data_IF_296238377621
#
_entry.id   IF_296238377621
#
_cell.length_a   1.000
_cell.length_b   1.000
_cell.length_c   1.000
_cell.angle_alpha   90.00
_cell.angle_beta   90.00
_cell.angle_gamma   90.00
#
_symmetry.space_group_name_H-M   'P 1'
#
loop_
_entity.id
_entity.type
_entity.pdbx_description
1 polymer ?
#
# COMPACT_ATOMS: atom_id res chain seq x y z
N UNK A 1 38.36 0.83 -32.82
CA UNK A 1 39.11 2.49 -33.32
C UNK A 1 38.01 2.94 -34.01
N UNK A 2 36.80 3.40 -33.42
CA UNK A 2 36.59 4.49 -32.29
C UNK A 2 34.99 4.38 -32.54
N UNK A 3 34.04 4.80 -31.53
CA UNK A 3 33.86 5.43 -30.52
C UNK A 3 33.02 6.82 -31.44
N UNK A 4 31.95 6.14 -31.19
CA UNK A 4 30.62 7.77 -30.64
C UNK A 4 29.91 6.82 -29.91
N UNK A 5 30.01 7.54 -28.44
CA UNK A 5 28.82 8.12 -27.87
C UNK A 5 28.05 9.22 -27.31
N UNK A 6 27.17 9.66 -27.24
CA UNK A 6 26.14 10.20 -26.31
C UNK A 6 25.39 11.64 -27.39
N UNK A 7 24.63 11.47 -27.39
CA UNK A 7 23.83 12.65 -27.95
C UNK A 7 22.04 12.28 -27.63
N UNK A 8 21.30 11.90 -26.38
CA UNK A 8 19.92 12.02 -26.40
C UNK A 8 19.61 12.26 -25.24
N UNK A 9 19.30 13.71 -25.19
CA UNK A 9 19.16 14.75 -23.70
C UNK A 9 18.13 14.00 -22.80
N UNK A 10 18.63 13.61 -21.89
CA UNK A 10 17.41 13.62 -20.75
C UNK A 10 17.23 14.80 -20.63
N UNK A 11 16.04 15.19 -21.48
CA UNK A 11 14.89 15.87 -21.05
C UNK A 11 14.16 15.96 -19.58
N UNK A 12 14.88 15.61 -18.81
CA UNK A 12 14.01 15.35 -17.12
C UNK A 12 12.93 16.43 -17.37
N UNK A 13 11.70 16.53 -18.09
CA UNK A 13 10.42 17.52 -17.84
C UNK A 13 10.46 17.35 -16.50
N UNK A 14 10.17 18.82 -15.82
CA UNK A 14 10.06 18.89 -14.52
C UNK A 14 9.28 17.05 -13.74
N UNK A 15 9.46 17.37 -12.47
CA UNK A 15 8.79 16.41 -11.99
C UNK A 15 7.66 17.04 -11.47
N UNK A 16 6.42 16.81 -12.54
CA UNK A 16 5.18 17.40 -12.47
C UNK A 16 4.03 16.43 -11.34
N UNK A 17 4.47 16.88 -10.22
CA UNK A 17 4.03 16.12 -9.04
C UNK A 17 2.53 15.90 -8.99
N UNK A 18 1.49 16.91 -9.24
CA UNK A 18 0.44 16.75 -9.95
C UNK A 18 -0.39 15.69 -10.97
N UNK A 19 0.96 15.59 -11.82
CA UNK A 19 0.29 14.51 -13.20
C UNK A 19 0.91 12.72 -12.42
N UNK A 20 1.85 13.05 -11.31
CA UNK A 20 1.96 11.61 -10.94
C UNK A 20 1.15 11.14 -10.03
N UNK A 21 0.42 12.17 -9.05
CA UNK A 21 -0.80 11.35 -8.28
C UNK A 21 -2.15 11.57 -8.65
N UNK A 22 -2.17 12.14 -10.32
CA UNK A 22 -3.23 11.85 -11.18
C UNK A 22 -3.52 10.46 -11.87
N UNK A 23 -2.11 9.72 -11.97
CA UNK A 23 -2.32 8.44 -12.06
C UNK A 23 -3.24 7.63 -11.23
N UNK A 24 -4.13 7.08 -11.96
CA UNK A 24 -5.12 6.29 -10.62
C UNK A 24 -4.79 4.92 -9.81
N UNK A 25 -3.79 4.63 -10.39
CA UNK A 25 -2.93 3.70 -9.82
C UNK A 25 -2.03 4.12 -8.58
N UNK A 26 -1.37 5.03 -8.75
CA UNK A 26 -0.26 5.84 -7.93
C UNK A 26 -1.22 6.50 -7.05
N UNK A 27 -2.72 7.26 -6.94
CA UNK A 27 -3.38 7.78 -6.22
C UNK A 27 -3.59 6.67 -4.98
N UNK A 28 -4.37 5.00 -5.67
CA UNK A 28 -5.03 3.98 -5.08
C UNK A 28 -3.33 3.41 -4.15
N UNK A 29 -2.18 3.43 -4.33
CA UNK A 29 -0.97 3.27 -3.72
C UNK A 29 -0.95 4.28 -2.70
N UNK A 30 -1.00 5.35 -2.82
CA UNK A 30 -1.07 6.63 -1.96
C UNK A 30 -2.05 6.34 -0.99
N UNK A 31 -3.20 5.69 -1.15
CA UNK A 31 -3.92 5.48 0.06
C UNK A 31 -4.02 4.17 0.53
N UNK A 32 -3.24 3.10 0.18
CA UNK A 32 -2.41 1.62 0.60
C UNK A 32 -1.97 2.20 1.77
N UNK A 33 -0.70 3.26 1.05
CA UNK A 33 0.13 3.50 1.91
C UNK A 33 0.02 4.61 3.45
N UNK A 34 -1.11 5.54 3.14
CA UNK A 34 -1.71 5.87 4.21
C UNK A 34 -2.92 5.08 5.29
N UNK A 35 -3.34 4.29 5.02
CA UNK A 35 -4.03 3.39 5.72
C UNK A 35 -2.86 2.26 6.39
N UNK A 36 -2.03 2.08 6.29
CA UNK A 36 -0.97 1.83 6.39
C UNK A 36 -0.23 2.01 7.73
N UNK A 37 -0.08 3.34 7.50
CA UNK A 37 0.24 4.35 8.50
C UNK A 37 -0.36 4.25 9.36
N UNK A 38 -1.95 4.61 9.21
CA UNK A 38 -2.94 4.57 10.23
C UNK A 38 -2.58 3.90 11.61
N UNK A 39 -2.79 2.55 10.49
CA UNK A 39 -2.89 0.95 11.33
C UNK A 39 -1.89 1.12 12.31
N UNK A 40 -0.60 1.02 11.81
CA UNK A 40 0.46 0.65 12.31
C UNK A 40 0.63 1.65 13.53
N UNK A 41 0.41 3.07 13.50
CA UNK A 41 0.72 4.33 14.09
C UNK A 41 -0.21 4.30 15.35
N UNK A 42 -1.42 4.08 14.90
CA UNK A 42 -2.04 4.26 16.17
C UNK A 42 -2.33 3.02 16.89
N UNK A 43 -1.80 1.78 16.64
CA UNK A 43 -1.26 0.83 17.51
C UNK A 43 -0.28 0.95 18.04
N UNK A 44 0.79 1.21 17.66
CA UNK A 44 1.94 1.82 18.24
C UNK A 44 2.08 2.88 19.67
N UNK A 45 1.06 3.46 19.23
CA UNK A 45 1.60 4.58 20.31
C UNK A 45 -0.01 4.56 21.52
N UNK A 46 -1.02 3.72 20.80
CA UNK A 46 -1.84 4.06 22.12
C UNK A 46 -2.49 2.26 22.00
N UNK A 47 -2.22 1.37 21.38
CA UNK A 47 -2.50 0.25 21.24
C UNK A 47 -2.08 -0.58 22.78
N UNK A 48 -1.23 -0.15 23.50
CA UNK A 48 -0.91 -0.62 24.67
C UNK A 48 -1.44 0.27 25.63
N UNK A 49 -1.87 -0.45 26.88
CA UNK A 49 -2.89 0.34 28.03
C UNK A 49 -2.59 -0.33 29.19
N UNK A 50 -2.50 0.22 30.64
CA UNK A 50 -2.04 -0.38 31.75
C UNK A 50 -4.03 -0.29 32.25
N UNK A 51 -4.11 -1.41 33.25
CA UNK A 51 -5.51 -1.03 34.32
C UNK A 51 -4.83 -0.37 35.37
N UNK A 52 -5.99 0.53 35.98
CA UNK A 52 -5.59 1.64 37.11
C UNK A 52 -4.91 1.06 38.11
N UNK A 53 -4.91 -0.12 38.12
CA UNK A 53 -4.26 -0.85 39.68
C UNK A 53 -3.00 -1.96 39.10
N UNK A 54 -2.87 -2.04 37.48
CA UNK A 54 -1.54 -2.52 37.23
C UNK A 54 -0.39 -1.53 36.28
N UNK A 55 0.45 -2.06 36.24
CA UNK A 55 1.89 -0.86 36.05
C UNK A 55 1.74 -1.59 34.76
N UNK A 56 1.75 -3.01 34.54
CA UNK A 56 2.15 -3.24 32.86
C UNK A 56 1.39 -3.61 32.41
N UNK A 57 1.80 -2.76 30.91
CA UNK A 57 0.35 -2.81 29.62
C UNK A 57 0.70 -3.75 28.90
N UNK A 58 -0.65 -4.31 28.48
CA UNK A 58 -1.11 -5.39 27.74
C UNK A 58 -1.60 -4.34 26.04
N UNK A 59 -1.75 -5.52 25.48
CA UNK A 59 -2.28 -4.88 23.80
C UNK A 59 -4.29 -4.58 24.25
N UNK A 60 -4.47 -3.73 23.76
CA UNK A 60 -6.08 -3.57 24.21
C UNK A 60 -6.98 -4.51 23.31
N UNK A 61 -6.14 -5.05 22.48
CA UNK A 61 -7.28 -6.30 21.56
C UNK A 61 -7.07 -7.66 22.60
N UNK A 62 -8.26 -7.37 23.39
CA UNK A 62 -8.43 -8.83 24.48
C UNK A 62 -6.94 -9.44 25.57
N UNK A 63 -6.18 -8.40 25.44
CA UNK A 63 -4.92 -8.12 26.55
C UNK A 63 -3.75 -9.75 25.41
N UNK A 64 -4.25 -9.48 24.34
CA UNK A 64 -3.47 -10.78 23.42
C UNK A 64 -2.12 -10.11 22.72
N UNK A 65 -1.56 -10.32 22.92
CA UNK A 65 0.15 -9.51 22.49
C UNK A 65 0.14 -9.81 20.84
N UNK A 66 -0.62 -10.76 20.60
CA UNK A 66 -0.26 -11.29 19.29
C UNK A 66 -1.14 -10.18 18.25
N UNK A 67 -2.22 -9.91 18.78
CA UNK A 67 -3.12 -8.96 17.88
C UNK A 67 -1.99 -7.54 17.53
N UNK A 68 -1.48 -6.86 18.85
CA UNK A 68 -1.03 -5.77 18.28
C UNK A 68 -0.25 -6.29 18.00
N UNK A 69 1.13 -7.04 17.89
CA UNK A 69 2.05 -7.15 17.08
C UNK A 69 2.02 -7.54 15.94
N UNK A 70 0.87 -8.40 15.86
CA UNK A 70 0.35 -8.45 14.11
C UNK A 70 0.12 -7.14 13.15
N UNK A 71 -0.91 -6.28 13.90
CA UNK A 71 -1.03 -4.66 13.51
C UNK A 71 -0.33 -4.15 13.22
N UNK A 72 0.62 -4.18 14.29
CA UNK A 72 2.24 -3.23 13.92
C UNK A 72 3.21 -4.05 12.92
N UNK A 73 3.21 -5.24 13.14
CA UNK A 73 4.24 -5.83 11.80
C UNK A 73 3.86 -5.42 10.65
N UNK A 74 2.58 -5.99 10.29
CA UNK A 74 2.14 -6.19 9.10
C UNK A 74 1.72 -4.69 8.53
N UNK A 75 1.20 -3.54 9.33
CA UNK A 75 1.17 -2.20 9.08
C UNK A 75 2.47 -1.72 8.64
N UNK A 76 3.31 -1.69 9.13
CA UNK A 76 4.94 -1.40 9.27
C UNK A 76 5.81 -2.48 7.57
N UNK A 77 5.28 -3.43 7.48
CA UNK A 77 5.89 -4.45 6.64
C UNK A 77 5.03 -3.31 5.10
N UNK A 78 3.32 -3.15 5.18
CA UNK A 78 2.55 -2.89 4.25
C UNK A 78 3.43 -1.63 3.84
N UNK A 79 3.50 -1.13 5.22
CA UNK A 79 4.14 0.64 4.82
C UNK A 79 5.26 0.31 4.10
N UNK A 80 6.16 -0.34 4.31
CA UNK A 80 7.83 -0.20 3.40
C UNK A 80 7.28 -0.74 1.94
N UNK A 81 6.58 -2.05 1.76
CA UNK A 81 6.38 -1.92 0.62
C UNK A 81 5.66 -1.34 -0.04
N UNK A 82 4.50 -0.40 0.59
CA UNK A 82 3.88 0.51 -0.65
C UNK A 82 5.42 1.59 -0.70
N UNK A 83 5.97 2.68 0.08
CA UNK A 83 7.23 2.57 -0.43
C UNK A 83 7.96 2.86 -1.36
N UNK A 84 8.38 1.28 -1.52
CA UNK A 84 9.29 0.74 -2.14
C UNK A 84 8.44 0.90 -4.04
N UNK A 85 7.04 0.14 -3.81
CA UNK A 85 6.29 0.40 -5.47
C UNK A 85 6.01 1.91 -4.98
N UNK A 86 5.96 2.86 -4.77
CA UNK A 86 6.12 4.23 -5.22
C UNK A 86 6.88 4.62 -5.44
N UNK A 87 8.39 4.15 -5.23
CA UNK A 87 9.49 4.17 -5.63
C UNK A 87 9.54 3.92 -7.27
N UNK A 88 9.37 2.62 -6.98
CA UNK A 88 9.01 2.15 -8.47
C UNK A 88 8.31 2.82 -9.37
N UNK A 89 7.20 3.55 -9.14
CA UNK A 89 5.83 4.05 -10.40
C UNK A 89 7.19 5.48 -10.52
N UNK A 90 7.75 5.96 -9.59
CA UNK A 90 8.56 7.30 -10.05
C UNK A 90 9.84 6.59 -10.74
N UNK A 91 10.04 5.49 -10.74
CA UNK A 91 11.37 5.17 -12.10
C UNK A 91 10.87 4.22 -13.08
N UNK A 92 9.03 4.16 -12.95
CA UNK A 92 8.51 3.44 -14.02
C UNK A 92 8.78 3.65 -15.53
N UNK A 93 8.68 5.50 -15.85
CA UNK A 93 8.96 6.09 -17.32
C UNK A 93 10.38 5.90 -17.29
N UNK A 94 11.94 5.21 -17.27
CA UNK A 94 12.90 5.73 -16.90
C UNK A 94 13.13 3.72 -17.54
N UNK A 95 12.17 3.02 -17.27
CA UNK A 95 12.65 1.51 -17.90
C UNK A 95 12.30 1.20 -18.94
N UNK A 96 13.44 0.98 -20.21
CA UNK A 96 13.25 0.99 -21.47
C UNK A 96 13.03 -0.34 -21.94
N UNK A 97 13.33 -1.52 -20.83
CA UNK A 97 12.74 -3.13 -21.07
C UNK A 97 11.85 -3.30 -20.81
N UNK A 98 10.89 -3.83 -21.87
CA UNK A 98 9.73 -4.14 -21.62
C UNK A 98 9.56 -5.55 -20.93
N UNK A 99 10.86 -6.45 -20.91
CA UNK A 99 10.22 -7.90 -19.95
C UNK A 99 10.63 -7.49 -18.35
N UNK A 100 11.46 -6.14 -17.83
CA UNK A 100 11.62 -5.42 -16.56
C UNK A 100 10.16 -5.29 -16.36
N UNK A 101 9.50 -4.28 -16.84
CA UNK A 101 8.26 -3.50 -17.14
C UNK A 101 6.94 -4.65 -17.19
N UNK A 102 6.90 -5.77 -17.35
CA UNK A 102 6.27 -6.75 -17.36
C UNK A 102 6.47 -7.44 -16.06
N UNK A 103 7.52 -8.03 -14.93
CA UNK A 103 7.82 -8.00 -14.47
C UNK A 103 7.48 -7.50 -13.26
N UNK A 104 7.96 -6.01 -13.41
CA UNK A 104 7.11 -4.98 -11.99
C UNK A 104 5.43 -5.33 -11.98
N UNK A 105 5.17 -5.10 -13.01
CA UNK A 105 3.57 -4.83 -12.87
C UNK A 105 3.13 -6.33 -12.45
N UNK A 106 3.63 -7.59 -12.93
CA UNK A 106 3.37 -8.69 -12.36
C UNK A 106 3.71 -9.25 -10.46
N UNK A 107 4.79 -8.33 -10.57
CA UNK A 107 4.58 -8.49 -8.99
C UNK A 107 4.22 -7.56 -8.15
N UNK A 108 3.82 -6.60 -8.63
CA UNK A 108 2.50 -5.84 -8.00
C UNK A 108 1.11 -6.57 -8.39
N UNK A 109 0.57 -6.80 -8.71
CA UNK A 109 -0.26 -7.96 -8.86
C UNK A 109 -0.13 -8.65 -7.78
N UNK A 110 0.65 -9.57 -7.67
CA UNK A 110 0.80 -10.90 -7.06
C UNK A 110 0.70 -10.12 -5.18
N UNK A 111 1.98 -8.65 -5.37
CA UNK A 111 1.75 -8.29 -3.89
C UNK A 111 0.52 -7.55 -3.46
N UNK A 112 -0.06 -7.16 -4.61
CA UNK A 112 -1.97 -6.84 -3.74
C UNK A 112 -2.56 -7.79 -3.82
N UNK A 113 -2.78 -8.79 -4.61
CA UNK A 113 -3.43 -10.02 -4.09
C UNK A 113 -3.15 -10.52 -2.65
N UNK A 114 -1.90 -10.59 -2.41
CA UNK A 114 -1.45 -10.99 -0.90
C UNK A 114 -1.56 -10.24 0.30
N UNK A 115 -1.35 -8.92 -0.14
CA UNK A 115 -1.66 -7.35 0.85
C UNK A 115 -3.53 -8.00 1.01
N UNK A 116 -3.95 -7.81 -0.26
CA UNK A 116 -5.50 -7.67 0.38
C UNK A 116 -5.86 -8.73 0.90
N UNK A 117 -5.62 -10.41 0.85
CA UNK A 117 -5.46 -11.43 2.03
C UNK A 117 -4.89 -10.88 3.15
N UNK A 118 -4.12 -10.69 3.80
CA UNK A 118 -3.16 -10.28 4.58
C UNK A 118 -4.35 -9.42 5.24
N UNK A 119 -4.51 -8.36 4.84
CA UNK A 119 -5.81 -7.41 5.38
C UNK A 119 -7.35 -7.93 5.78
N UNK A 120 -7.24 -9.22 4.70
CA UNK A 120 -8.41 -9.76 5.40
C UNK A 120 -8.42 -10.26 6.47
N UNK A 121 -7.67 -11.31 6.70
CA UNK A 121 -7.52 -12.18 7.84
C UNK A 121 -7.19 -11.20 9.09
N UNK A 122 -6.34 -9.96 8.78
CA UNK A 122 -6.07 -8.68 9.62
C UNK A 122 -7.25 -8.25 10.26
N UNK A 123 -8.36 -7.96 9.51
CA UNK A 123 -9.62 -7.64 9.82
C UNK A 123 -10.35 -8.48 10.70
N UNK A 124 -10.64 -9.82 10.06
CA UNK A 124 -11.43 -11.05 11.18
C UNK A 124 -10.75 -10.53 12.14
N UNK A 125 -9.29 -10.96 12.70
CA UNK A 125 -8.49 -11.39 14.14
C UNK A 125 -8.66 -9.92 14.68
N UNK A 126 -8.57 -9.17 14.28
CA UNK A 126 -8.63 -7.73 15.24
C UNK A 126 -10.00 -7.68 16.02
N UNK A 127 -11.31 -7.52 14.82
CA UNK A 127 -12.31 -7.42 14.90
C UNK A 127 -12.76 -8.37 15.93
N UNK A 128 -12.40 -9.50 16.03
CA UNK A 128 -12.68 -10.86 16.71
C UNK A 128 -12.27 -10.52 18.32
N UNK A 129 -10.99 -10.06 18.06
CA UNK A 129 -10.07 -9.81 19.12
C UNK A 129 -10.78 -8.61 19.89
N UNK A 130 -10.65 -7.58 19.52
CA UNK A 130 -11.92 -6.65 20.05
C UNK A 130 -13.04 -6.92 20.56
N UNK A 131 -14.07 -7.76 19.96
CA UNK A 131 -15.24 -8.02 20.41
C UNK A 131 -14.94 -8.86 21.63
N UNK A 132 -14.25 -9.69 21.86
CA UNK A 132 -14.19 -10.40 23.24
C UNK A 132 -13.45 -9.76 24.27
N UNK A 133 -12.90 -8.81 23.92
CA UNK A 133 -12.26 -7.60 24.93
C UNK A 133 -13.46 -6.95 26.18
N UNK A 134 -12.53 -7.46 27.29
CA UNK A 134 -13.84 -7.09 28.24
C UNK A 134 -13.77 -5.49 28.62
N UNK A 135 -14.56 -4.97 29.26
CA UNK A 135 -14.76 -3.22 29.62
C UNK A 135 -13.54 -3.09 30.61
N UNK A 136 -13.37 -4.52 31.83
CA UNK A 136 -12.56 -4.49 33.15
C UNK A 136 -11.40 -4.04 32.64
N UNK A 137 -11.23 -4.77 31.46
CA UNK A 137 -9.57 -4.50 31.09
C UNK A 137 -9.40 -3.15 30.55
N UNK A 138 -9.82 -2.48 30.36
CA UNK A 138 -10.21 -0.44 29.89
C UNK A 138 -10.84 0.43 30.59
N UNK A 139 -11.23 0.59 32.00
CA UNK A 139 -12.35 0.71 32.40
C UNK A 139 -12.69 2.75 32.16
N UNK A 140 -11.20 3.13 31.57
CA UNK A 140 -11.02 4.83 31.20
C UNK A 140 -11.09 4.78 29.72
N UNK A 141 -11.38 3.47 28.59
CA UNK A 141 -11.93 3.54 27.16
C UNK A 141 -10.76 4.14 26.59
N UNK A 142 -9.61 4.09 27.23
CA UNK A 142 -7.93 4.82 26.44
C UNK A 142 -7.45 3.94 25.69
N UNK A 143 -7.69 4.21 23.90
CA UNK A 143 -7.33 4.31 23.31
C UNK A 143 -8.43 3.21 22.41
N UNK A 144 -9.46 3.30 22.59
CA UNK A 144 -10.85 2.65 22.16
C UNK A 144 -11.02 3.43 20.84
N UNK A 145 -10.95 4.03 20.55
CA UNK A 145 -10.54 5.11 19.19
C UNK A 145 -9.74 4.47 17.99
N UNK A 146 -8.49 4.85 18.62
CA UNK A 146 -7.09 4.17 18.26
C UNK A 146 -7.09 2.43 17.70
N UNK A 147 -7.77 1.63 18.28
CA UNK A 147 -8.75 0.35 18.17
C UNK A 147 -9.07 0.44 17.52
N UNK A 148 -10.23 1.08 17.06
CA UNK A 148 -11.45 1.22 15.65
C UNK A 148 -11.10 1.37 14.90
N UNK A 149 -10.26 2.59 14.88
CA UNK A 149 -9.32 3.17 13.53
C UNK A 149 -8.59 2.08 12.78
N UNK A 150 -7.80 0.84 13.55
CA UNK A 150 -7.08 0.13 13.20
C UNK A 150 -7.84 -0.85 12.26
N UNK A 151 -9.37 -1.16 12.99
CA UNK A 151 -9.94 -2.61 12.37
C UNK A 151 -10.62 -1.95 11.24
N UNK A 152 -11.03 -0.44 11.09
CA UNK A 152 -11.99 -0.02 10.21
C UNK A 152 -10.81 -0.05 9.17
N UNK A 153 -9.70 0.90 8.97
CA UNK A 153 -8.80 0.71 7.91
C UNK A 153 -8.33 -0.40 7.41
N UNK A 154 -7.84 -1.45 8.40
CA UNK A 154 -7.89 -2.40 7.62
C UNK A 154 -8.59 -3.11 6.77
N UNK A 155 -9.79 -2.60 7.25
CA UNK A 155 -11.03 -3.32 6.39
C UNK A 155 -11.38 -2.60 5.24
N UNK A 156 -11.13 -1.46 5.26
CA UNK A 156 -10.92 -0.76 4.07
C UNK A 156 -9.76 -0.83 3.06
N UNK A 157 -8.79 -1.44 3.10
CA UNK A 157 -7.20 -1.68 2.72
C UNK A 157 -8.12 -2.53 2.38
N UNK A 158 -8.48 -3.53 2.02
CA UNK A 158 -9.03 -4.88 1.56
C UNK A 158 -9.26 -4.26 -0.20
N UNK A 159 -10.16 -3.44 0.31
CA UNK A 159 -10.34 -2.58 -1.62
C UNK A 159 -9.61 -2.00 -1.94
N UNK A 160 -8.54 -1.47 -1.53
CA UNK A 160 -7.65 -0.59 -2.00
C UNK A 160 -6.63 -1.31 -2.88
N UNK A 161 -6.44 -2.53 -1.76
CA UNK A 161 -5.52 -3.33 -2.65
C UNK A 161 -6.30 -4.29 -3.76
N UNK A 162 -7.39 -4.33 -3.71
CA UNK A 162 -7.98 -5.27 -4.77
C UNK A 162 -8.47 -4.38 -5.93
N UNK A 163 -8.80 -3.30 -5.42
CA UNK A 163 -8.54 -1.80 -6.95
C UNK A 163 -7.15 -1.71 -7.63
N UNK A 164 -6.54 -1.56 -6.41
CA UNK A 164 -4.81 -1.57 -7.31
C UNK A 164 -4.90 -2.40 -8.43
N UNK A 165 -4.97 -3.69 -7.89
CA UNK A 165 -4.68 -5.10 -8.63
C UNK A 165 -5.47 -5.39 -10.05
N UNK A 166 -6.79 -4.54 -9.69
CA UNK A 166 -8.07 -4.68 -11.40
C UNK A 166 -7.58 -3.63 -11.84
N UNK A 167 -6.83 -2.70 -11.21
CA UNK A 167 -6.56 -1.44 -12.46
C UNK A 167 -5.03 -1.93 -12.85
N UNK A 168 -4.29 -2.33 -12.58
CA UNK A 168 -3.22 -2.72 -13.20
C UNK A 168 -3.75 -4.15 -14.37
N UNK A 169 -4.48 -5.20 -13.87
CA UNK A 169 -4.91 -5.55 -14.94
C UNK A 169 -5.55 -5.70 -16.13
N UNK A 170 -6.44 -4.12 -15.70
CA UNK A 170 -7.46 -3.56 -16.81
C UNK A 170 -6.23 -3.00 -17.38
N UNK A 171 -5.58 -1.76 -17.07
CA UNK A 171 -4.65 -1.33 -17.86
C UNK A 171 -3.64 -2.54 -18.74
N UNK A 172 -3.22 -3.50 -17.91
CA UNK A 172 -2.39 -4.71 -18.80
C UNK A 172 -3.21 -5.22 -20.15
N UNK A 173 -4.41 -5.61 -19.80
CA UNK A 173 -5.39 -6.37 -21.10
C UNK A 173 -5.95 -5.24 -21.82
N UNK A 174 -5.94 -3.85 -21.42
CA UNK A 174 -6.21 -2.88 -22.37
C UNK A 174 -5.00 -2.59 -23.60
N UNK A 175 -3.61 -2.56 -23.03
CA UNK A 175 -3.03 -2.90 -23.76
C UNK A 175 -2.43 -3.91 -24.72
N UNK A 176 -2.65 -5.32 -24.15
CA UNK A 176 -2.65 -6.29 -24.86
C UNK A 176 -3.63 -6.42 -26.18
N UNK A 177 -5.35 -5.88 -25.54
CA UNK A 177 -5.78 -5.66 -26.69
C UNK A 177 -5.95 -4.79 -27.72
N UNK A 178 -5.98 -3.75 -27.04
CA UNK A 178 -5.47 -2.17 -28.27
C UNK A 178 -4.13 -2.31 -28.99
N UNK A 179 -3.39 -3.09 -28.65
CA UNK A 179 -2.37 -2.92 -29.90
C UNK A 179 -1.50 -1.68 -30.07
N UNK A 180 -1.98 -0.40 -29.00
CA UNK A 180 -2.01 0.65 -28.91
C UNK A 180 -1.14 1.90 -28.16
N UNK A 181 0.39 2.30 -28.64
CA UNK A 181 0.72 3.16 -28.13
C UNK A 181 -0.70 4.23 -27.00
N UNK A 182 0.10 4.89 -25.82
CA UNK A 182 -0.50 5.96 -25.06
C UNK A 182 -0.49 7.15 -25.96
N UNK A 183 -1.15 7.72 -26.50
CA UNK A 183 -0.66 9.44 -27.18
C UNK A 183 -0.52 10.11 -25.75
N UNK A 184 0.73 10.14 -25.53
CA UNK A 184 1.04 11.92 -24.60
C UNK A 184 0.47 12.63 -25.50
N UNK A 185 0.42 14.01 -24.16
CA UNK A 185 0.25 15.20 -24.68
C UNK A 185 0.95 15.99 -25.59
N UNK A 186 2.36 15.28 -25.81
CA UNK A 186 3.25 15.99 -26.55
C UNK A 186 3.35 15.55 -28.23
N UNK A 187 2.26 14.79 -28.25
CA UNK A 187 2.03 14.42 -29.78
C UNK A 187 3.35 13.30 -30.64
N UNK A 188 4.50 12.70 -29.44
CA UNK A 188 5.33 11.50 -29.88
C UNK A 188 4.73 10.26 -29.89
N UNK A 189 4.61 9.67 -30.91
CA UNK A 189 4.11 8.25 -30.68
C UNK A 189 5.12 7.83 -30.62
N UNK A 190 4.83 6.97 -29.04
CA UNK A 190 6.06 5.96 -28.52
C UNK A 190 5.79 4.73 -28.51
N UNK A 191 5.68 3.81 -29.33
CA UNK A 191 6.02 2.64 -29.16
C UNK A 191 6.02 2.02 -28.33
N UNK A 192 4.95 1.87 -27.23
CA UNK A 192 4.81 0.63 -26.35
C UNK A 192 5.03 -0.82 -26.53
N UNK A 193 5.95 -0.97 -27.68
CA UNK A 193 5.76 -2.68 -27.97
C UNK A 193 6.52 -3.05 -26.66
N UNK A 194 5.93 -4.10 -26.40
CA UNK A 194 6.32 -5.07 -24.98
C UNK A 194 7.48 -5.94 -25.51
#
# INVERSE_FOLDING_TARGET
MDGMQRGASRAAGAFEPLAFIQQPHTGLRIVSWLFSLVIFGCIANEGYINRPDEVEQFCIFNRNQNACNYAVSMGSLAFLCCMAFLALDAYFPQISSVKERKKAVLADVGTSAFWSFVWFVGFCFLANQWQVAKPEDNPLRSGADAARAAITFSFFSIFTWVCSCSVLMISGVLACVSGSSYTGLSGETQTSVF
#
